data_IF_254988671120
#
_entry.id   IF_254988671120
#
_cell.length_a   1.000
_cell.length_b   1.000
_cell.length_c   1.000
_cell.angle_alpha   90.00
_cell.angle_beta   90.00
_cell.angle_gamma   90.00
#
_symmetry.space_group_name_H-M   'P 1'
#
loop_
_entity.id
_entity.type
_entity.pdbx_description
1 polymer ?
#
# COMPACT_ATOMS: atom_id res chain seq x y z
N UNK A 1 -55.47 -7.86 31.02
CA UNK A 1 -55.14 -6.70 30.39
C UNK A 1 -53.87 -6.78 30.34
N UNK A 2 -53.87 -6.79 28.52
CA UNK A 2 -52.36 -7.19 27.92
C UNK A 2 -51.47 -5.75 27.94
N UNK A 3 -50.30 -5.58 28.40
CA UNK A 3 -49.19 -4.63 28.20
C UNK A 3 -48.05 -5.02 27.50
N UNK A 4 -48.26 -5.01 26.26
CA UNK A 4 -47.23 -5.38 25.25
C UNK A 4 -46.28 -4.07 25.53
N UNK A 5 -45.16 -4.44 26.33
CA UNK A 5 -43.96 -3.39 26.41
C UNK A 5 -43.05 -3.50 25.00
N UNK A 6 -43.67 -1.83 24.17
CA UNK A 6 -43.13 -1.90 23.29
C UNK A 6 -41.47 -1.53 23.33
N UNK A 7 -40.41 -2.82 22.94
CA UNK A 7 -38.95 -2.64 23.00
C UNK A 7 -38.57 -1.48 21.90
N UNK A 8 -38.21 -0.34 22.57
CA UNK A 8 -37.92 0.92 22.06
C UNK A 8 -36.38 0.05 21.16
N UNK A 9 -36.14 0.63 19.63
CA UNK A 9 -35.30 0.64 18.43
C UNK A 9 -34.06 1.25 19.33
N UNK A 10 -32.66 0.77 18.93
CA UNK A 10 -31.44 0.82 19.50
C UNK A 10 -31.22 2.08 18.79
N UNK A 11 -30.56 3.05 19.57
CA UNK A 11 -30.05 4.67 18.80
C UNK A 11 -29.24 4.38 18.13
N UNK A 12 -28.89 4.45 16.98
CA UNK A 12 -27.83 4.98 15.45
C UNK A 12 -26.59 5.29 16.10
N UNK A 13 -26.50 4.67 16.58
CA UNK A 13 -24.42 5.34 17.07
C UNK A 13 -23.60 5.97 15.98
N UNK A 14 -23.87 7.34 15.89
CA UNK A 14 -23.50 8.23 14.29
C UNK A 14 -21.72 8.02 14.60
N UNK A 15 -21.19 7.73 15.65
CA UNK A 15 -19.46 7.57 14.77
C UNK A 15 -19.06 6.11 14.74
N UNK A 16 -19.84 4.80 14.76
CA UNK A 16 -19.19 3.66 14.39
C UNK A 16 -18.63 4.23 12.71
N UNK A 17 -19.25 4.49 11.71
CA UNK A 17 -18.49 4.66 10.53
C UNK A 17 -17.58 5.20 9.97
N UNK A 18 -16.96 6.34 10.66
CA UNK A 18 -16.03 7.36 10.55
C UNK A 18 -15.00 6.45 11.25
N UNK A 19 -14.75 5.76 12.29
CA UNK A 19 -13.52 4.94 12.98
C UNK A 19 -13.48 3.48 11.80
N UNK A 20 -14.52 3.04 11.68
CA UNK A 20 -14.47 1.77 10.42
C UNK A 20 -14.13 2.35 9.53
N UNK A 21 -14.11 3.64 8.73
CA UNK A 21 -13.26 4.39 7.79
C UNK A 21 -11.84 4.67 7.57
N UNK A 22 -11.44 4.57 9.07
CA UNK A 22 -9.88 4.81 9.46
C UNK A 22 -9.54 3.12 9.43
N UNK A 23 -9.68 2.71 10.32
CA UNK A 23 -9.83 1.26 10.47
C UNK A 23 -9.42 0.20 8.85
N UNK A 24 -10.64 1.20 7.52
CA UNK A 24 -10.15 -0.03 6.56
C UNK A 24 -8.86 1.17 6.09
N UNK A 25 -8.18 2.50 5.63
CA UNK A 25 -7.47 3.05 5.64
C UNK A 25 -6.25 2.05 5.99
N UNK A 26 -5.78 2.03 7.62
CA UNK A 26 -4.89 1.36 7.93
C UNK A 26 -4.60 0.37 7.45
N UNK A 27 -5.68 -0.54 7.63
CA UNK A 27 -5.59 -1.74 6.77
C UNK A 27 -5.33 -1.93 5.29
N UNK A 28 -5.64 -1.19 4.68
CA UNK A 28 -4.90 -1.08 3.51
C UNK A 28 -3.75 -0.27 3.09
N UNK A 29 -3.27 0.26 3.92
CA UNK A 29 -1.74 0.52 3.81
C UNK A 29 -0.89 -0.12 4.00
N UNK A 30 -1.33 -1.66 4.76
CA UNK A 30 -0.36 -2.44 5.17
C UNK A 30 0.15 -3.08 3.82
N UNK A 31 -0.37 -3.53 2.85
CA UNK A 31 -0.17 -3.97 1.40
C UNK A 31 1.05 -3.53 0.82
N UNK A 32 1.08 -2.39 0.40
CA UNK A 32 2.22 -1.48 0.11
C UNK A 32 3.82 -1.58 1.17
N UNK A 33 3.01 -1.14 2.33
CA UNK A 33 4.10 -1.10 3.45
C UNK A 33 4.61 -2.34 3.79
N UNK A 34 4.53 -3.42 3.34
CA UNK A 34 5.05 -4.74 3.34
C UNK A 34 6.31 -4.73 2.50
N UNK A 35 6.01 -4.59 1.79
CA UNK A 35 7.61 -3.99 0.44
C UNK A 35 8.31 -3.32 1.23
N UNK A 36 8.13 -2.39 1.92
CA UNK A 36 9.40 -1.49 1.67
C UNK A 36 10.66 -1.76 2.51
N UNK A 37 10.69 -3.10 3.55
CA UNK A 37 11.71 -3.52 3.80
C UNK A 37 12.44 -4.45 3.24
N UNK A 38 12.08 -5.22 2.39
CA UNK A 38 12.87 -5.62 0.84
C UNK A 38 13.66 -4.53 0.29
N UNK A 39 12.48 -3.46 -0.16
CA UNK A 39 13.27 -2.36 -0.80
C UNK A 39 14.43 -1.80 -0.35
N UNK A 40 14.65 -1.42 1.41
CA UNK A 40 15.79 -0.96 1.82
C UNK A 40 16.62 -2.32 1.68
N UNK A 41 16.85 -3.46 2.31
CA UNK A 41 17.99 -4.55 1.90
C UNK A 41 18.06 -4.20 0.69
N UNK A 42 17.57 -4.14 -0.47
CA UNK A 42 18.18 -4.21 -1.79
C UNK A 42 18.92 -2.99 -2.07
N UNK A 43 18.54 -1.73 -1.57
CA UNK A 43 19.09 -0.73 -1.42
C UNK A 43 20.58 -0.71 -0.74
N UNK A 44 20.89 -1.52 0.52
CA UNK A 44 21.17 -1.75 1.22
C UNK A 44 22.88 -2.78 0.46
N UNK A 45 22.14 -3.53 -0.34
CA UNK A 45 23.09 -4.85 -0.52
C UNK A 45 23.72 -3.74 -2.26
N UNK A 46 23.09 -2.57 -2.68
CA UNK A 46 23.62 -2.17 -3.61
C UNK A 46 25.00 -1.29 -3.49
N UNK A 47 25.32 -1.31 -1.87
CA UNK A 47 26.02 0.09 -1.82
C UNK A 47 27.41 -0.32 -2.29
N UNK A 48 28.49 0.56 -1.98
CA UNK A 48 29.78 0.45 -2.83
C UNK A 48 30.79 -0.44 -1.84
N UNK A 49 30.59 -0.57 -0.61
CA UNK A 49 30.82 -1.23 0.66
C UNK A 49 30.65 -2.72 0.72
N UNK A 50 29.24 -3.19 0.01
CA UNK A 50 28.83 -4.61 0.12
C UNK A 50 28.84 -5.23 -0.86
N UNK A 51 28.74 -4.91 -2.22
CA UNK A 51 28.89 -5.74 -3.72
C UNK A 51 29.39 -4.78 -4.51
N UNK A 52 29.73 -3.94 -4.33
CA UNK A 52 30.46 -2.83 -4.97
C UNK A 52 31.57 -2.64 -4.87
N UNK A 53 32.36 -1.67 -5.59
CA UNK A 53 33.67 -2.00 -5.74
C UNK A 53 34.95 -2.00 -5.10
N UNK A 54 34.20 -1.56 -3.18
CA UNK A 54 35.03 -1.31 -2.14
C UNK A 54 34.35 -2.42 -1.23
N UNK A 55 33.49 -3.37 -1.25
CA UNK A 55 33.38 -4.70 -1.17
C UNK A 55 33.93 -5.83 -1.77
N UNK A 56 32.81 -6.51 -1.93
CA UNK A 56 33.27 -8.25 -2.73
C UNK A 56 33.66 -7.93 -4.34
N UNK A 57 33.98 -6.32 -4.73
CA UNK A 57 34.08 -6.10 -6.05
C UNK A 57 32.81 -6.31 -7.48
N UNK A 58 31.98 -7.21 -7.04
CA UNK A 58 30.58 -6.97 -7.97
C UNK A 58 29.92 -6.16 -8.89
N UNK A 59 30.51 -5.16 -8.62
CA UNK A 59 29.97 -3.84 -9.72
C UNK A 59 28.40 -3.84 -10.00
N UNK A 60 28.49 -4.99 -11.12
CA UNK A 60 27.20 -5.27 -12.10
C UNK A 60 26.13 -5.71 -10.88
N UNK A 61 26.55 -6.64 -10.05
CA UNK A 61 24.90 -7.19 -9.04
C UNK A 61 24.88 -6.22 -8.42
N UNK A 62 25.94 -5.01 -7.73
CA UNK A 62 25.87 -4.02 -6.94
C UNK A 62 24.12 -3.01 -7.88
N UNK A 63 24.61 -3.00 -9.07
CA UNK A 63 23.87 -2.07 -9.58
C UNK A 63 22.67 -2.56 -10.17
N UNK A 64 22.44 -3.83 -9.69
CA UNK A 64 21.10 -4.50 -9.99
C UNK A 64 20.55 -4.14 -9.03
N UNK A 65 21.15 -4.59 -7.59
CA UNK A 65 20.61 -4.24 -6.11
C UNK A 65 20.05 -3.00 -5.96
N UNK A 66 20.51 -2.01 -6.45
CA UNK A 66 20.79 -0.61 -6.11
C UNK A 66 19.10 -0.10 -7.09
N UNK A 67 19.70 -0.38 -8.38
CA UNK A 67 18.01 0.11 -9.42
C UNK A 67 16.96 -0.93 -8.61
N UNK A 68 17.27 -2.24 -8.19
CA UNK A 68 15.68 -2.93 -7.69
C UNK A 68 15.19 -2.32 -6.77
N UNK A 69 15.99 -1.62 -5.66
CA UNK A 69 15.72 -1.07 -4.55
C UNK A 69 14.67 -0.04 -4.78
N UNK A 70 15.83 1.18 -5.36
CA UNK A 70 15.20 2.28 -6.13
C UNK A 70 13.64 1.93 -6.98
N UNK A 71 14.16 1.35 -8.11
CA UNK A 71 12.58 1.05 -8.26
C UNK A 71 10.98 1.16 -7.81
N UNK A 72 11.73 0.27 -6.66
CA UNK A 72 10.36 0.04 -5.28
C UNK A 72 9.78 2.00 -4.98
N UNK A 73 11.03 2.56 -3.88
CA UNK A 73 10.82 4.34 -4.03
C UNK A 73 10.27 5.18 -5.23
N UNK A 74 10.69 4.84 -5.78
CA UNK A 74 10.54 5.79 -7.03
C UNK A 74 9.06 5.51 -7.80
N UNK A 75 8.47 4.67 -7.14
CA UNK A 75 7.46 4.49 -7.76
C UNK A 75 6.18 4.44 -6.44
N UNK A 76 6.75 4.33 -5.63
CA UNK A 76 5.92 4.54 -3.94
C UNK A 76 4.37 5.13 -3.92
N UNK A 77 4.67 6.11 -4.71
CA UNK A 77 3.23 6.94 -4.78
C UNK A 77 2.06 5.97 -5.73
N UNK A 78 2.55 4.84 -7.13
CA UNK A 78 1.86 4.02 -7.89
C UNK A 78 1.01 2.70 -6.52
N UNK A 79 2.19 2.53 -5.68
CA UNK A 79 2.07 1.29 -4.69
C UNK A 79 1.39 1.44 -3.79
N UNK A 80 1.24 3.32 -3.56
CA UNK A 80 0.34 3.24 -2.53
C UNK A 80 -1.21 3.57 -2.84
N UNK A 81 -1.33 3.72 -4.53
CA UNK A 81 -2.55 4.35 -4.77
C UNK A 81 -3.17 2.62 -5.22
N UNK A 82 -2.33 1.54 -5.56
CA UNK A 82 -3.37 0.05 -5.73
C UNK A 82 -3.64 -0.20 -4.52
N UNK A 83 -2.27 -0.03 -3.45
CA UNK A 83 -3.31 -0.59 -2.38
C UNK A 83 -4.22 0.11 -1.47
N UNK A 84 -4.27 1.40 -1.96
CA UNK A 84 -5.19 1.67 -1.13
C UNK A 84 -7.20 1.50 -2.08
N UNK A 85 -7.02 1.57 -3.44
CA UNK A 85 -7.85 1.10 -4.00
C UNK A 85 -8.40 -0.35 -3.65
N UNK A 86 -7.22 -1.24 -3.62
CA UNK A 86 -7.84 -2.66 -3.24
C UNK A 86 -8.54 -2.67 -1.63
N UNK A 87 -7.44 -1.91 -0.95
CA UNK A 87 -8.56 -2.24 0.55
C UNK A 87 -9.54 -1.52 1.28
N UNK A 88 -9.95 -0.29 -0.28
CA UNK A 88 -11.44 -0.15 -0.15
C UNK A 88 -12.21 -0.67 -0.96
N UNK A 89 -12.04 -1.70 -1.85
CA UNK A 89 -12.88 -2.22 -2.42
C UNK A 89 -13.61 -3.20 -1.80
N UNK A 90 -14.96 -3.44 -2.30
CA UNK A 90 -15.55 -4.71 -1.74
C UNK A 90 -14.92 -5.65 -2.24
N UNK A 91 -14.85 -6.20 -3.25
CA UNK A 91 -14.52 -6.74 -3.25
C UNK A 91 -12.65 -7.01 -4.50
N UNK A 92 -11.59 -7.57 -3.53
CA UNK A 92 -10.28 -7.14 -4.03
C UNK A 92 -9.66 -7.98 -4.94
N UNK A 93 -10.09 -7.58 -6.32
CA UNK A 93 -10.17 -8.59 -7.33
C UNK A 93 -8.61 -8.03 -8.14
N UNK A 94 -8.38 -8.64 -9.46
CA UNK A 94 -7.29 -8.37 -10.64
C UNK A 94 -7.91 -6.75 -11.36
N UNK A 95 -9.21 -6.72 -11.49
CA UNK A 95 -9.60 -5.16 -12.25
C UNK A 95 -9.49 -4.44 -11.06
N UNK A 96 -9.99 -4.44 -9.90
CA UNK A 96 -9.22 -3.03 -8.80
C UNK A 96 -8.09 -2.24 -9.13
N UNK A 97 -7.47 -3.68 -9.28
CA UNK A 97 -5.91 -3.30 -9.03
C UNK A 97 -5.42 -2.28 -10.46
N UNK A 98 -6.29 -3.20 -12.08
CA UNK A 98 -5.69 -2.48 -13.27
C UNK A 98 -6.67 -0.86 -13.07
N UNK A 99 -7.54 -0.78 -12.42
CA UNK A 99 -8.10 0.45 -12.76
C UNK A 99 -7.37 1.40 -11.60
N UNK A 100 -6.98 1.16 -10.68
CA UNK A 100 -6.13 1.88 -9.79
C UNK A 100 -4.76 2.66 -10.83
N UNK A 101 -4.27 1.29 -11.46
CA UNK A 101 -3.18 1.83 -11.72
C UNK A 101 -3.77 2.70 -13.00
N UNK A 102 -4.32 2.57 -13.77
CA UNK A 102 -4.72 3.95 -14.93
C UNK A 102 -4.92 4.70 -14.68
N UNK A 103 -5.93 4.55 -13.61
CA UNK A 103 -6.54 5.75 -12.67
C UNK A 103 -5.19 7.19 -12.28
N UNK A 104 -4.52 6.37 -11.71
CA UNK A 104 -2.74 7.03 -11.01
C UNK A 104 -2.06 7.04 -12.44
N UNK A 105 -2.09 6.44 -13.43
CA UNK A 105 -1.25 6.72 -14.62
C UNK A 105 -2.16 8.25 -15.75
N UNK A 106 -3.51 7.84 -15.59
CA UNK A 106 -4.21 8.70 -16.03
C UNK A 106 -3.70 10.95 -15.52
N UNK A 107 -3.54 10.50 -14.01
CA UNK A 107 -3.69 11.50 -13.05
C UNK A 107 -2.01 12.21 -13.06
N UNK A 108 -0.97 10.83 -13.29
CA UNK A 108 0.75 11.41 -13.27
C UNK A 108 0.90 12.06 -14.41
N UNK A 109 0.13 12.05 -15.23
CA UNK A 109 0.37 12.27 -16.92
C UNK A 109 -0.13 13.51 -17.50
N UNK A 110 -1.55 13.61 -17.01
CA UNK A 110 -2.39 15.04 -17.23
C UNK A 110 -1.66 16.23 -16.24
N UNK A 111 -1.92 15.65 -14.96
CA UNK A 111 -1.81 16.66 -13.79
C UNK A 111 -0.43 16.79 -13.81
#
# INVERSE_FOLDING_TARGET
MSTASATAAPAKKRGSGLFQGLQKVGRSLQLPIAVLPAAGILLRLGQADVFGKDGLGWNKVAAVFMTAGDAVFSNLPLLFCVGIAIGFAKKADGSTALAALVGFLVYKNVL
#
